data_IF_392046057744
#
_entry.id   IF_392046057744
#
_cell.length_a   1.000
_cell.length_b   1.000
_cell.length_c   1.000
_cell.angle_alpha   90.00
_cell.angle_beta   90.00
_cell.angle_gamma   90.00
#
_symmetry.space_group_name_H-M   'P 1'
#
loop_
_entity.id
_entity.type
_entity.pdbx_description
1 polymer ?
#
# COMPACT_ATOMS: atom_id res chain seq x y z
N UNK A 1 -0.92 -7.23 21.49
CA UNK A 1 -1.88 -6.20 20.43
C UNK A 1 -0.80 -5.63 19.65
N UNK A 2 -0.50 -5.64 18.07
CA UNK A 2 0.02 -4.77 17.74
C UNK A 2 -0.76 -3.67 17.20
N UNK A 3 0.01 -2.24 17.07
CA UNK A 3 -0.32 -1.06 16.88
C UNK A 3 0.13 -0.31 16.06
N UNK A 4 -0.62 0.55 14.99
CA UNK A 4 -0.64 0.67 13.78
C UNK A 4 -1.77 2.17 13.85
N UNK A 5 -0.88 3.14 13.06
CA UNK A 5 -1.86 4.23 12.71
C UNK A 5 -2.21 4.41 11.30
N UNK A 6 -2.04 2.95 10.60
CA UNK A 6 -3.06 2.72 8.96
C UNK A 6 -3.03 4.00 7.98
N UNK A 7 -3.66 3.63 7.24
CA UNK A 7 -4.07 5.54 6.20
C UNK A 7 -4.37 6.20 7.02
N UNK A 8 -3.66 7.43 8.07
CA UNK A 8 -3.92 8.35 8.63
C UNK A 8 -4.55 9.75 8.01
N UNK A 9 -5.42 10.12 8.87
CA UNK A 9 -5.61 11.73 8.68
C UNK A 9 -6.51 11.83 6.86
N UNK A 10 -7.13 10.74 6.17
CA UNK A 10 -7.86 10.32 5.25
C UNK A 10 -8.64 11.60 5.40
N UNK A 11 -9.81 12.42 4.86
CA UNK A 11 -10.87 13.16 4.53
C UNK A 11 -11.89 12.51 4.90
N UNK A 12 -12.69 13.46 6.03
CA UNK A 12 -13.57 12.80 6.65
C UNK A 12 -15.27 12.12 5.82
N UNK A 13 -14.91 13.00 4.81
CA UNK A 13 -16.46 12.35 3.75
C UNK A 13 -15.64 10.90 2.92
N UNK A 14 -14.60 10.49 2.93
CA UNK A 14 -14.15 9.19 2.75
C UNK A 14 -13.73 8.27 3.53
N UNK A 15 -13.33 8.56 4.92
CA UNK A 15 -13.18 7.40 6.00
C UNK A 15 -12.92 8.56 7.15
N UNK A 16 -14.18 8.05 8.21
CA UNK A 16 -14.30 9.05 9.52
C UNK A 16 -13.42 7.90 10.56
N UNK A 17 -12.19 8.64 10.77
CA UNK A 17 -11.34 7.53 11.24
C UNK A 17 -11.72 7.39 13.06
N UNK A 18 -11.73 6.49 13.97
CA UNK A 18 -12.03 6.41 14.94
C UNK A 18 -10.67 6.59 15.58
N UNK A 19 -10.17 7.23 16.48
CA UNK A 19 -8.72 7.02 16.64
C UNK A 19 -8.45 5.75 17.69
N UNK A 20 -9.14 5.83 18.62
CA UNK A 20 -8.52 4.78 19.51
C UNK A 20 -8.95 3.82 19.14
N UNK A 21 -9.63 2.87 17.79
CA UNK A 21 -10.31 1.73 17.34
C UNK A 21 -9.30 1.54 16.56
N UNK A 22 -9.50 2.44 15.64
CA UNK A 22 -8.10 2.14 14.40
C UNK A 22 -6.86 2.45 14.63
N UNK A 23 -6.51 2.84 15.61
CA UNK A 23 -4.75 2.97 16.16
C UNK A 23 -4.63 1.83 16.70
N UNK A 24 -5.36 1.05 17.47
CA UNK A 24 -5.49 -0.61 17.92
C UNK A 24 -5.10 -1.50 16.90
N UNK A 25 -5.82 -1.25 15.96
CA UNK A 25 -6.16 -2.06 14.66
C UNK A 25 -4.44 -2.65 13.72
N UNK A 26 -4.60 -3.89 13.71
CA UNK A 26 -2.82 -4.39 12.76
C UNK A 26 -2.85 -4.10 11.33
N UNK A 27 -4.12 -3.87 11.03
CA UNK A 27 -3.24 -2.74 9.36
C UNK A 27 -2.68 -3.52 8.65
N UNK A 28 -3.24 -4.93 8.16
CA UNK A 28 -2.61 -6.16 7.47
C UNK A 28 -2.01 -5.88 6.11
N UNK A 29 -3.25 -4.98 5.54
CA UNK A 29 -3.15 -4.67 4.43
C UNK A 29 -1.99 -3.68 4.00
N UNK A 30 -2.18 -2.57 4.94
CA UNK A 30 -1.13 -1.49 4.82
C UNK A 30 0.33 -2.16 4.96
N UNK A 31 0.46 -2.87 6.32
CA UNK A 31 1.66 -3.18 6.82
C UNK A 31 2.20 -4.57 5.73
N UNK A 32 1.72 -5.19 5.02
CA UNK A 32 2.19 -6.12 3.82
C UNK A 32 2.72 -5.61 2.71
N UNK A 33 1.71 -4.18 2.39
CA UNK A 33 2.25 -3.75 1.29
C UNK A 33 3.98 -2.58 1.60
N UNK A 34 3.81 -2.47 2.53
CA UNK A 34 4.80 -1.47 3.22
C UNK A 34 6.18 -2.53 3.72
N UNK A 35 5.75 -3.73 4.51
CA UNK A 35 6.84 -4.53 3.96
C UNK A 35 7.85 -4.92 3.24
N UNK A 36 6.63 -5.55 1.99
CA UNK A 36 7.52 -6.08 0.91
C UNK A 36 7.97 -5.03 0.15
N UNK A 37 7.53 -3.20 -0.03
CA UNK A 37 8.23 -2.22 -0.16
C UNK A 37 9.51 -2.05 0.38
N UNK A 38 9.65 -2.08 1.74
CA UNK A 38 10.65 -1.64 2.61
C UNK A 38 11.80 -3.47 2.38
N UNK A 39 11.74 -4.04 2.18
CA UNK A 39 11.99 -5.18 1.85
C UNK A 39 12.69 -5.22 0.63
N UNK A 40 12.21 -4.31 -0.34
CA UNK A 40 13.00 -4.47 -1.95
C UNK A 40 13.80 -2.99 -1.67
N UNK A 41 13.75 -1.91 -0.36
CA UNK A 41 14.73 -1.05 -0.66
C UNK A 41 15.82 -1.37 -0.30
N UNK A 42 15.51 -2.52 0.52
CA UNK A 42 16.63 -3.15 1.56
C UNK A 42 17.60 -3.98 0.66
N UNK A 43 17.22 -4.85 -0.49
CA UNK A 43 17.86 -5.15 -1.45
C UNK A 43 18.51 -4.47 -1.55
N UNK A 44 18.09 -3.16 -2.07
CA UNK A 44 18.95 -1.93 -3.14
C UNK A 44 20.44 -1.51 -2.56
N UNK A 45 19.90 -1.11 -0.91
CA UNK A 45 20.35 -0.68 0.22
C UNK A 45 21.89 -1.61 0.87
N UNK A 46 21.23 -3.13 0.59
CA UNK A 46 22.74 -4.41 0.67
C UNK A 46 23.34 -4.06 -0.86
N UNK A 47 23.31 -4.04 -1.79
CA UNK A 47 23.83 -4.05 -2.77
C UNK A 47 25.03 -2.97 -2.82
N UNK A 48 24.68 -1.72 -2.37
CA UNK A 48 24.50 0.00 -2.54
C UNK A 48 25.98 -0.25 -1.57
N UNK A 49 25.86 -0.79 -0.36
CA UNK A 49 27.03 -0.82 0.67
C UNK A 49 27.78 -2.50 0.91
N UNK A 50 27.49 -3.29 -0.12
CA UNK A 50 28.30 -4.46 -0.14
C UNK A 50 27.92 -5.58 0.46
N UNK A 51 27.05 -5.45 1.42
CA UNK A 51 26.35 -6.28 2.46
C UNK A 51 25.34 -7.87 1.36
N UNK A 52 26.32 -8.28 0.85
CA UNK A 52 25.39 -8.96 -0.65
C UNK A 52 25.15 -10.70 0.19
N UNK A 53 25.47 -10.75 1.53
CA UNK A 53 24.67 -11.58 2.28
C UNK A 53 23.43 -11.61 3.08
N UNK A 54 23.06 -10.29 2.96
CA UNK A 54 21.79 -10.26 3.90
C UNK A 54 20.92 -10.14 2.18
N UNK A 55 20.90 -9.98 1.02
CA UNK A 55 20.23 -10.37 -0.28
C UNK A 55 19.21 -10.91 -0.05
N UNK A 56 19.76 -12.08 -0.21
CA UNK A 56 18.73 -13.22 -0.03
C UNK A 56 17.22 -13.27 0.61
N UNK A 57 17.64 -12.84 1.96
CA UNK A 57 16.47 -12.48 3.08
C UNK A 57 15.79 -11.32 3.15
N UNK A 58 16.25 -10.55 2.14
CA UNK A 58 15.39 -9.43 1.95
C UNK A 58 14.56 -9.69 0.52
N UNK A 59 14.94 -10.45 -0.18
CA UNK A 59 14.63 -11.15 -1.32
C UNK A 59 13.27 -11.76 -1.34
N UNK A 60 13.92 -12.21 -0.39
CA UNK A 60 12.25 -13.68 -0.17
C UNK A 60 11.12 -13.14 0.82
N UNK A 61 11.39 -11.74 1.68
CA UNK A 61 10.60 -11.24 2.32
C UNK A 61 9.65 -10.60 1.30
N UNK A 62 10.63 -9.25 0.86
CA UNK A 62 10.14 -8.81 -0.37
C UNK A 62 8.82 -9.78 -1.60
N UNK A 63 9.26 -10.86 -1.98
CA UNK A 63 8.55 -11.36 -3.03
C UNK A 63 7.36 -12.40 -2.09
N UNK A 64 7.92 -13.05 -1.13
CA UNK A 64 6.26 -13.69 -0.41
C UNK A 64 5.66 -12.38 0.60
N UNK A 65 6.00 -11.39 0.60
CA UNK A 65 4.60 -10.32 1.31
C UNK A 65 3.60 -9.80 -0.29
N UNK A 66 4.63 -9.79 -1.49
CA UNK A 66 4.05 -9.45 -2.61
C UNK A 66 3.10 -10.40 -3.16
N UNK A 67 3.39 -11.71 -2.86
CA UNK A 67 2.68 -12.85 -3.35
C UNK A 67 1.41 -12.41 -2.52
N UNK A 68 1.41 -12.58 -0.84
CA UNK A 68 0.41 -12.90 0.05
C UNK A 68 -0.20 -11.70 -0.31
N UNK A 69 0.34 -10.13 -0.61
CA UNK A 69 -0.79 -9.18 -0.68
C UNK A 69 -1.55 -9.32 -2.02
N UNK A 70 -1.55 -9.44 -3.45
CA UNK A 70 -2.01 -10.00 -3.83
C UNK A 70 -3.01 -11.30 -3.73
N UNK A 71 -2.12 -12.64 -2.90
CA UNK A 71 -3.31 -13.20 -2.72
C UNK A 71 -4.73 -12.70 -1.71
N UNK A 72 -3.96 -11.88 -0.80
CA UNK A 72 -4.97 -11.57 0.26
C UNK A 72 -6.20 -10.16 0.07
N UNK A 73 -5.39 -9.28 -0.68
CA UNK A 73 -6.28 -8.16 -0.82
C UNK A 73 -6.64 -7.76 -2.37
N UNK A 74 -6.28 -8.50 -3.11
CA UNK A 74 -6.88 -8.40 -4.44
C UNK A 74 -8.01 -9.12 -4.62
N UNK A 75 -9.40 -8.69 -6.01
CA UNK A 75 -8.99 -7.55 -6.81
C UNK A 75 -9.54 -6.44 -5.89
N UNK A 76 -9.09 -5.85 -5.81
CA UNK A 76 -9.03 -4.34 -4.34
C UNK A 76 -10.53 -3.89 -4.99
N UNK A 77 -11.57 -3.89 -3.62
CA UNK A 77 -12.67 -3.58 -3.40
C UNK A 77 -12.61 -1.44 -3.35
N UNK A 78 -14.36 -1.44 -3.88
CA UNK A 78 -14.52 -0.28 -3.77
C UNK A 78 -13.76 1.15 -4.28
N UNK A 79 -14.03 2.77 -4.17
CA UNK A 79 -13.24 3.89 -4.55
C UNK A 79 -12.64 4.09 -3.71
N UNK A 80 -12.24 3.95 -2.40
CA UNK A 80 -11.12 4.37 -1.31
C UNK A 80 -9.64 4.60 -2.31
N UNK A 81 -9.09 5.85 -2.50
CA UNK A 81 -8.22 6.00 -2.68
C UNK A 81 -6.67 5.66 -2.56
N UNK A 82 -6.89 5.68 -1.08
CA UNK A 82 -5.80 4.87 -0.15
C UNK A 82 -5.53 3.62 -0.60
N UNK A 83 -6.35 2.70 -0.91
CA UNK A 83 -6.13 1.14 -1.08
C UNK A 83 -6.06 0.88 -2.68
N UNK A 84 -6.53 1.86 -3.50
CA UNK A 84 -6.02 1.45 -4.59
C UNK A 84 -4.81 2.57 -5.01
N UNK A 85 -4.16 3.29 -4.47
CA UNK A 85 -2.93 3.79 -5.12
C UNK A 85 -1.90 3.43 -4.79
N UNK A 86 -1.97 2.62 -3.42
CA UNK A 86 -0.79 2.47 -2.37
C UNK A 86 -0.47 0.89 -3.00
N UNK A 87 -0.95 -0.30 -3.69
CA UNK A 87 -0.75 -1.00 -4.48
C UNK A 87 -0.03 -1.13 -5.47
N UNK A 88 -0.72 -0.05 -6.71
CA UNK A 88 -0.10 0.09 -7.78
C UNK A 88 1.58 1.40 -7.55
N UNK A 89 1.57 2.11 -6.74
CA UNK A 89 2.87 3.45 -6.82
C UNK A 89 3.29 2.36 -6.06
N UNK A 90 3.66 0.97 -4.93
CA UNK A 90 4.26 0.24 -4.43
C UNK A 90 4.76 -0.47 -5.26
N UNK A 91 3.76 -0.86 -6.58
CA UNK A 91 4.59 -2.16 -7.23
C UNK A 91 4.25 -3.34 -7.18
N UNK A 92 3.08 -3.68 -6.36
CA UNK A 92 2.38 -4.90 -6.05
C UNK A 92 1.74 -5.62 -6.79
N UNK A 93 0.70 -4.74 -7.88
CA UNK A 93 -0.02 -5.34 -9.04
C UNK A 93 0.96 -5.40 -10.56
N UNK A 94 0.57 -6.52 -11.17
CA UNK A 94 0.90 -7.09 -12.36
C UNK A 94 -0.16 -7.01 -13.29
N UNK A 95 -0.26 -6.76 -14.91
CA UNK A 95 -1.19 -7.12 -16.03
C UNK A 95 -2.66 -6.65 -15.82
N UNK A 96 -3.32 -7.69 -15.87
CA UNK A 96 -4.96 -7.14 -16.12
C UNK A 96 -5.68 -6.64 -14.51
N UNK A 97 -4.92 -7.25 -12.88
CA UNK A 97 -5.35 -6.52 -12.16
C UNK A 97 -4.95 -5.27 -11.66
N UNK A 98 -3.77 -4.74 -12.88
CA UNK A 98 -3.24 -3.64 -12.07
C UNK A 98 -3.96 -2.38 -12.97
N UNK A 99 -4.33 -2.88 -14.38
CA UNK A 99 -4.94 -2.24 -15.19
C UNK A 99 -6.57 -1.62 -14.40
N UNK A 100 -6.73 -2.82 -13.93
CA UNK A 100 -8.67 -3.09 -13.64
C UNK A 100 -8.38 -1.86 -12.22
N UNK A 101 -7.16 -1.97 -11.34
CA UNK A 101 -7.06 -1.06 -10.25
C UNK A 101 -6.84 0.58 -10.87
N UNK A 102 -6.11 0.51 -11.85
CA UNK A 102 -5.55 1.64 -12.32
C UNK A 102 -7.20 2.61 -13.27
N UNK A 103 -8.10 1.47 -13.83
CA UNK A 103 -9.32 1.94 -14.21
C UNK A 103 -10.54 3.09 -12.93
N UNK A 104 -10.05 1.87 -11.59
CA UNK A 104 -11.00 2.51 -10.56
C UNK A 104 -10.24 3.34 -10.46
N UNK A 105 -8.80 3.71 -9.84
CA UNK A 105 -8.58 5.21 -9.74
C UNK A 105 -9.07 6.17 -9.83
N UNK A 106 -9.33 6.08 -11.23
CA UNK A 106 -9.29 7.35 -12.49
C UNK A 106 -10.74 7.61 -12.20
N UNK A 107 -11.75 6.49 -12.12
CA UNK A 107 -12.85 6.64 -11.71
C UNK A 107 -13.41 7.73 -10.36
N UNK A 108 -12.54 7.08 -9.45
CA UNK A 108 -12.21 7.48 -7.86
C UNK A 108 -12.27 9.15 -8.43
N UNK A 109 -11.04 9.18 -8.76
CA UNK A 109 -10.76 10.95 -8.59
C UNK A 109 -11.26 11.49 -9.43
N UNK A 110 -11.98 10.87 -10.49
CA UNK A 110 -12.98 11.99 -11.09
C UNK A 110 -14.47 11.87 -10.77
N UNK A 111 -14.87 11.33 -9.97
CA UNK A 111 -16.21 10.92 -9.49
C UNK A 111 -16.00 12.13 -7.95
N UNK A 112 -15.02 12.31 -7.10
CA UNK A 112 -14.74 13.20 -6.45
C UNK A 112 -14.32 14.63 -7.12
N UNK A 113 -14.69 14.67 -7.73
CA UNK A 113 -13.65 15.82 -8.61
C UNK A 113 -12.78 17.07 -8.37
N UNK A 114 -11.55 15.46 -8.90
CA UNK A 114 -9.80 15.70 -8.87
C UNK A 114 -9.64 15.98 -7.29
N UNK A 115 -10.30 15.72 -5.97
CA UNK A 115 -10.18 16.16 -5.15
C UNK A 115 -9.16 14.55 -3.83
N UNK A 116 -8.45 14.94 -3.79
CA UNK A 116 -8.12 14.08 -2.85
C UNK A 116 -8.24 13.26 -1.97
N UNK A 117 -8.60 12.19 -1.92
CA UNK A 117 -9.17 11.07 -0.74
C UNK A 117 -8.26 10.15 -0.29
N UNK A 118 -6.95 10.47 0.04
CA UNK A 118 -5.96 9.60 0.61
C UNK A 118 -5.55 10.26 2.01
N UNK A 119 -5.12 9.53 3.04
CA UNK A 119 -4.00 9.95 3.74
C UNK A 119 -2.88 9.73 3.86
N UNK A 120 -2.25 9.94 5.15
CA UNK A 120 -0.27 9.91 4.68
C UNK A 120 0.47 8.96 4.17
N UNK A 121 -0.37 7.71 3.85
CA UNK A 121 0.39 7.25 3.41
C UNK A 121 0.46 6.80 1.76
N UNK A 122 -0.59 7.43 1.83
CA UNK A 122 -0.86 7.38 -0.21
C UNK A 122 -1.10 8.69 -0.45
N UNK A 123 -1.00 9.68 -0.06
CA UNK A 123 -0.98 11.44 -0.40
C UNK A 123 0.33 11.40 -1.20
N UNK A 124 1.74 11.20 -0.72
CA UNK A 124 2.73 11.44 -1.44
C UNK A 124 2.58 10.51 -2.93
N UNK A 125 1.68 9.46 -2.45
CA UNK A 125 1.81 8.53 -3.87
C UNK A 125 0.52 8.52 -5.01
N UNK A 126 0.08 9.43 -4.93
CA UNK A 126 -1.23 10.23 -5.96
C UNK A 126 -0.95 10.38 -7.12
N UNK A 127 0.19 11.09 -7.11
CA UNK A 127 0.62 11.97 -8.10
C UNK A 127 1.60 11.68 -9.21
#
# INVERSE_FOLDING_TARGET
MGQAFGEWLEPKDVYEQKVITDFVAPHPEEATAYLAHVCGLMVDVARLLGHDEDIPLYEEYHRGCSEAYVHQFTPVEGPRQSKLVRPLALGLLSGKIEEETFGKLVESVQSRNCRVGTGFLSTPLIL
#
